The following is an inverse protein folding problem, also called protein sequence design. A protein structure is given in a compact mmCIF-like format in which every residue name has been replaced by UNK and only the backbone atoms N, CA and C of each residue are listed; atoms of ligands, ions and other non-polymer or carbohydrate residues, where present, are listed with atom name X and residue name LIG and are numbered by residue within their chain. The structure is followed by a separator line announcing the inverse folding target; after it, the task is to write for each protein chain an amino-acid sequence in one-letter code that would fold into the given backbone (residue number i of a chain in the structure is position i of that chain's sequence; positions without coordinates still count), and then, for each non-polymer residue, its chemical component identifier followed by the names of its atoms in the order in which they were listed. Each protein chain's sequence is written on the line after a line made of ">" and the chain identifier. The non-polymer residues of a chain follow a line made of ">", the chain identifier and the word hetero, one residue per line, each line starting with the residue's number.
data_IF_346092364932
#
_entry.id   IF_346092364932
#
_cell.length_a   1.000
_cell.length_b   1.000
_cell.length_c   1.000
_cell.angle_alpha   90.00
_cell.angle_beta   90.00
_cell.angle_gamma   90.00
#
_symmetry.space_group_name_H-M   'P 1'
#
loop_
_entity.id
_entity.type
_entity.pdbx_description
1 polymer ?
#
# COMPACT_ATOMS: atom_id res chain seq x y z
N UNK A 1 15.06 38.98 -3.97
CA UNK A 1 14.02 38.24 -3.14
C UNK A 1 14.51 36.77 -2.92
N UNK A 2 14.63 36.40 -1.90
CA UNK A 2 15.27 35.19 -1.66
C UNK A 2 14.06 34.25 -2.34
N UNK A 3 14.82 33.06 -3.01
CA UNK A 3 13.89 31.98 -4.30
C UNK A 3 12.77 30.79 -3.28
N UNK A 4 13.25 30.87 -1.92
CA UNK A 4 12.36 30.60 -0.75
C UNK A 4 11.11 30.82 -0.64
N UNK A 5 11.49 32.36 -0.57
CA UNK A 5 10.11 33.25 0.24
C UNK A 5 9.17 33.36 -0.91
N UNK A 6 9.91 33.18 -2.01
CA UNK A 6 8.86 33.02 -3.24
C UNK A 6 8.20 31.93 -3.88
N UNK A 7 9.12 31.05 -2.93
CA UNK A 7 8.22 29.45 -3.14
C UNK A 7 7.22 29.50 -2.14
N UNK A 8 7.44 29.44 -1.12
CA UNK A 8 6.24 29.45 0.14
C UNK A 8 5.21 30.01 0.06
N UNK A 9 5.72 31.50 -0.97
CA UNK A 9 4.22 32.34 -1.76
C UNK A 9 3.42 32.26 -2.48
N UNK A 10 4.01 31.52 -3.42
CA UNK A 10 3.33 31.10 -4.82
C UNK A 10 2.48 29.60 -3.90
N UNK A 11 3.06 28.30 -3.53
CA UNK A 11 2.73 27.39 -2.33
C UNK A 11 1.07 27.98 -1.76
N UNK A 12 1.40 29.28 -0.65
CA UNK A 12 0.46 29.55 -0.43
C UNK A 12 -0.78 30.00 -0.60
N UNK A 13 -0.13 30.73 -2.26
CA UNK A 13 -1.33 31.30 -2.83
C UNK A 13 -2.02 30.20 -3.56
N UNK A 14 -1.92 29.15 -4.19
CA UNK A 14 -2.04 27.80 -4.34
C UNK A 14 -3.15 27.46 -3.74
N UNK A 15 -2.61 27.42 -2.39
CA UNK A 15 -3.87 26.43 -1.36
C UNK A 15 -4.88 27.80 -1.01
N UNK A 16 -4.82 28.95 -1.09
CA UNK A 16 -5.68 29.87 -1.50
C UNK A 16 -6.71 29.71 -2.05
N UNK A 17 -6.48 29.55 -3.45
CA UNK A 17 -7.23 29.18 -4.62
C UNK A 17 -8.00 28.11 -4.38
N UNK A 18 -7.83 27.18 -4.12
CA UNK A 18 -8.54 25.91 -4.16
C UNK A 18 -9.64 26.01 -2.90
N UNK A 19 -9.54 27.00 -2.11
CA UNK A 19 -10.58 27.17 -0.95
C UNK A 19 -11.87 27.88 -1.43
N UNK A 20 -11.40 29.02 -2.39
CA UNK A 20 -12.94 29.67 -3.37
C UNK A 20 -13.07 29.07 -4.42
N UNK A 21 -12.69 27.62 -4.64
CA UNK A 21 -14.04 26.55 -5.60
C UNK A 21 -15.52 26.44 -5.14
N UNK A 22 -16.17 27.32 -4.65
CA UNK A 22 -17.81 27.10 -5.22
C UNK A 22 -18.18 26.28 -6.17
N UNK A 23 -19.02 25.58 -5.74
CA UNK A 23 -19.40 24.77 -7.17
C UNK A 23 -20.82 25.73 -7.98
N UNK A 24 -19.97 25.68 -8.85
CA UNK A 24 -20.95 26.49 -10.35
C UNK A 24 -22.23 25.87 -10.10
N UNK A 25 -23.33 25.74 -9.92
CA UNK A 25 -24.62 25.67 -9.52
C UNK A 25 -25.25 26.14 -10.94
N UNK A 26 -24.90 25.39 -12.43
CA UNK A 26 -25.79 26.20 -13.49
C UNK A 26 -27.26 25.69 -13.49
N UNK A 27 -28.03 26.18 -12.96
CA UNK A 27 -29.11 25.41 -13.32
C UNK A 27 -30.20 26.25 -14.38
N UNK A 28 -29.79 25.01 -15.47
CA UNK A 28 -30.64 25.70 -16.83
C UNK A 28 -29.80 25.14 -18.18
N UNK A 29 -30.41 24.08 -18.52
CA UNK A 29 -31.71 23.69 -18.97
C UNK A 29 -31.83 23.50 -20.65
N UNK A 30 -32.04 22.07 -20.34
CA UNK A 30 -32.72 21.20 -21.72
C UNK A 30 -32.14 21.89 -22.85
N UNK A 31 -31.93 20.99 -24.07
CA UNK A 31 -32.02 20.80 -25.18
C UNK A 31 -31.16 20.56 -25.94
N UNK A 32 -29.43 21.00 -26.02
CA UNK A 32 -28.44 21.34 -26.96
C UNK A 32 -27.79 20.13 -27.18
N UNK A 33 -27.37 19.51 -28.23
CA UNK A 33 -26.94 18.01 -28.20
C UNK A 33 -25.21 17.76 -27.78
N UNK A 34 -24.74 18.96 -27.52
CA UNK A 34 -23.81 19.46 -26.86
C UNK A 34 -23.32 19.55 -25.39
N UNK A 35 -24.68 19.63 -25.04
CA UNK A 35 -24.90 19.77 -23.44
C UNK A 35 -23.92 18.40 -22.72
N UNK A 36 -24.49 17.19 -23.18
CA UNK A 36 -24.10 15.84 -22.50
C UNK A 36 -22.80 15.55 -22.58
N UNK A 37 -21.85 16.02 -23.69
CA UNK A 37 -20.07 15.92 -23.40
C UNK A 37 -19.86 16.73 -22.46
N UNK A 38 -20.47 18.42 -22.46
CA UNK A 38 -19.89 19.28 -21.45
C UNK A 38 -20.24 18.32 -20.43
N UNK A 39 -21.48 17.84 -19.93
CA UNK A 39 -21.89 17.47 -18.56
C UNK A 39 -20.65 16.33 -17.96
N UNK A 40 -20.17 15.32 -19.19
CA UNK A 40 -19.44 14.18 -18.84
C UNK A 40 -18.00 14.82 -18.57
N UNK A 41 -17.89 16.05 -19.01
CA UNK A 41 -16.56 16.77 -18.56
C UNK A 41 -16.80 16.93 -17.37
N UNK A 42 -17.51 17.77 -16.98
CA UNK A 42 -17.99 18.70 -15.70
C UNK A 42 -17.78 16.89 -14.32
N UNK A 43 -18.65 16.16 -14.67
CA UNK A 43 -18.25 14.77 -13.97
C UNK A 43 -17.25 13.98 -13.24
N UNK A 44 -16.28 14.22 -14.61
CA UNK A 44 -14.98 14.07 -15.18
C UNK A 44 -14.34 14.32 -14.04
N UNK A 45 -14.26 15.64 -13.95
CA UNK A 45 -13.22 16.69 -13.27
C UNK A 45 -13.56 16.72 -11.89
N UNK A 46 -15.06 16.63 -11.32
CA UNK A 46 -15.85 16.61 -10.12
C UNK A 46 -15.79 15.14 -9.22
N UNK A 47 -15.92 14.53 -10.60
CA UNK A 47 -16.23 12.48 -9.77
C UNK A 47 -15.09 11.92 -9.32
N UNK A 48 -15.70 10.76 -8.48
CA UNK A 48 -14.66 9.75 -8.08
C UNK A 48 -13.03 9.64 -8.68
N UNK A 49 -12.84 9.90 -10.50
CA UNK A 49 -11.51 9.38 -10.71
C UNK A 49 -10.71 10.91 -10.30
N UNK A 50 -11.10 11.84 -10.10
CA UNK A 50 -10.78 12.82 -9.54
C UNK A 50 -10.06 12.81 -8.41
N UNK A 51 -10.76 12.46 -7.18
CA UNK A 51 -10.69 12.00 -6.31
C UNK A 51 -9.60 11.27 -6.03
N UNK A 52 -9.67 9.77 -7.00
CA UNK A 52 -8.36 9.18 -6.99
C UNK A 52 -6.89 10.23 -7.35
N UNK A 53 -7.26 10.70 -8.48
CA UNK A 53 -5.94 11.25 -8.82
C UNK A 53 -5.28 11.84 -8.18
N UNK A 54 -6.22 12.71 -7.23
CA UNK A 54 -5.96 13.26 -6.14
C UNK A 54 -5.34 12.90 -4.85
N UNK A 55 -6.00 11.94 -4.38
CA UNK A 55 -5.21 11.39 -3.06
C UNK A 55 -3.93 10.97 -3.89
N UNK A 56 -4.05 10.13 -4.59
CA UNK A 56 -2.23 9.75 -5.68
C UNK A 56 -1.72 10.96 -5.79
N UNK A 57 -1.82 11.93 -5.83
CA UNK A 57 -1.18 13.33 -5.87
C UNK A 57 -0.03 13.51 -4.74
N UNK A 58 -1.21 13.56 -3.87
CA UNK A 58 -0.83 13.68 -2.73
C UNK A 58 0.03 13.15 -1.72
N UNK A 59 -0.43 11.45 -1.93
CA UNK A 59 0.68 10.14 -0.97
C UNK A 59 1.86 10.76 -1.85
N UNK A 60 1.90 10.88 -3.00
CA UNK A 60 3.02 11.25 -3.83
C UNK A 60 4.10 12.74 -3.57
N UNK A 61 3.70 13.70 -3.23
CA UNK A 61 4.01 14.84 -2.84
C UNK A 61 3.82 14.76 -1.51
N UNK A 62 3.67 14.09 -0.40
CA UNK A 62 3.62 13.87 0.67
C UNK A 62 5.50 13.18 0.98
N UNK A 63 5.34 11.95 0.43
CA UNK A 63 6.04 11.18 -0.10
C UNK A 63 7.68 11.92 -0.54
N UNK A 64 7.55 12.93 -1.70
CA UNK A 64 8.28 14.14 -1.98
C UNK A 64 9.14 15.14 -0.85
N UNK A 65 7.86 15.31 -0.06
CA UNK A 65 8.52 16.35 1.01
C UNK A 65 8.82 15.78 2.42
N UNK A 66 9.01 14.77 2.72
CA UNK A 66 9.97 14.12 3.78
C UNK A 66 11.33 13.98 2.71
N UNK A 67 11.18 13.28 2.03
CA UNK A 67 12.73 12.82 1.34
C UNK A 67 13.61 14.29 0.20
N UNK A 68 12.68 15.27 0.77
CA UNK A 68 13.12 16.48 -0.10
C UNK A 68 13.93 17.11 -1.91
N UNK A 69 12.34 16.50 -1.86
CA UNK A 69 12.04 16.31 -3.35
C UNK A 69 13.01 16.05 -4.87
N UNK A 70 13.84 15.27 -4.07
CA UNK A 70 14.49 14.28 -4.83
C UNK A 70 13.82 13.01 -5.32
N UNK A 71 13.63 12.78 -6.71
CA UNK A 71 12.94 11.71 -6.71
C UNK A 71 13.59 10.36 -6.81
N UNK A 72 14.92 10.22 -7.04
CA UNK A 72 15.54 9.29 -7.14
C UNK A 72 16.31 8.80 -5.80
N UNK A 73 16.28 9.34 -4.97
CA UNK A 73 16.67 9.25 -3.22
C UNK A 73 15.12 8.31 -2.61
N UNK A 74 14.03 9.12 -3.07
CA UNK A 74 12.68 8.59 -2.53
C UNK A 74 12.52 7.46 -3.27
N UNK A 75 12.73 6.65 -4.42
CA UNK A 75 12.78 6.34 -5.00
C UNK A 75 13.80 4.58 -4.78
N UNK A 76 15.10 5.00 -4.15
CA UNK A 76 15.69 4.33 -3.52
C UNK A 76 15.75 3.93 -1.96
N UNK A 77 14.82 4.96 -1.37
CA UNK A 77 14.91 4.39 -0.09
C UNK A 77 13.66 3.46 0.07
N UNK A 78 12.23 4.08 -1.26
CA UNK A 78 11.21 3.11 -0.89
C UNK A 78 11.41 1.56 -1.52
N UNK A 79 12.19 1.35 -2.47
CA UNK A 79 12.65 0.16 -2.84
C UNK A 79 13.36 -0.73 -1.22
N UNK A 80 14.51 0.11 -0.57
CA UNK A 80 14.90 -0.96 0.47
C UNK A 80 13.53 -1.08 1.66
N UNK A 81 12.29 -0.49 1.47
CA UNK A 81 11.76 -0.59 2.59
C UNK A 81 11.09 -1.76 1.84
N UNK A 82 10.49 -1.72 0.39
CA UNK A 82 10.11 -3.07 0.20
C UNK A 82 11.14 -3.95 0.04
N UNK A 83 12.17 -4.37 -0.31
CA UNK A 83 12.98 -5.21 -0.30
C UNK A 83 13.10 -5.81 1.26
N UNK A 84 13.21 -5.21 2.43
CA UNK A 84 13.07 -5.28 3.63
C UNK A 84 11.81 -6.02 3.86
N UNK A 85 10.52 -5.31 4.26
CA UNK A 85 9.50 -5.86 4.19
C UNK A 85 9.22 -7.23 3.40
N UNK A 86 9.64 -7.00 2.05
CA UNK A 86 9.45 -7.98 1.30
C UNK A 86 10.22 -9.63 2.10
N UNK A 87 10.94 -9.50 2.29
CA UNK A 87 12.33 -9.91 3.32
C UNK A 87 11.48 -10.87 4.18
N UNK A 88 10.69 -10.30 4.86
CA UNK A 88 10.19 -10.05 6.44
C UNK A 88 9.21 -11.24 6.07
N UNK A 89 8.19 -10.50 4.80
CA UNK A 89 6.91 -11.34 4.43
C UNK A 89 7.17 -12.65 4.12
N UNK A 90 8.39 -12.93 3.57
CA UNK A 90 9.08 -14.42 2.52
C UNK A 90 9.68 -15.29 3.76
N UNK A 91 10.08 -14.56 4.57
CA UNK A 91 10.69 -15.16 5.96
C UNK A 91 9.90 -16.33 6.96
N UNK A 92 8.53 -15.77 7.14
CA UNK A 92 7.76 -16.41 8.00
C UNK A 92 7.11 -17.83 6.73
N UNK A 93 7.07 -17.71 5.72
CA UNK A 93 6.73 -18.21 4.71
C UNK A 93 7.93 -19.59 4.69
N UNK A 94 8.95 -19.54 4.51
CA UNK A 94 10.37 -20.36 4.63
C UNK A 94 10.62 -20.88 6.01
N UNK A 95 9.99 -20.31 6.99
CA UNK A 95 9.76 -21.17 8.39
C UNK A 95 8.58 -21.93 8.57
N UNK A 96 7.97 -21.51 7.78
CA UNK A 96 6.49 -22.72 8.26
C UNK A 96 6.59 -24.03 7.25
N UNK A 97 7.54 -23.87 5.80
CA UNK A 97 8.13 -24.84 5.39
C UNK A 97 9.02 -25.54 6.28
N UNK A 98 9.95 -25.36 6.81
CA UNK A 98 11.28 -26.16 7.75
C UNK A 98 10.41 -26.86 9.41
N UNK A 99 8.98 -25.63 9.89
CA UNK A 99 8.67 -25.88 10.82
C UNK A 99 7.66 -27.23 10.69
N UNK A 100 7.20 -27.36 9.04
CA UNK A 100 6.05 -28.78 9.25
C UNK A 100 6.61 -29.78 9.07
N UNK A 101 7.87 -29.45 8.21
CA UNK A 101 8.70 -31.02 7.61
C UNK A 101 9.52 -31.71 9.03
N UNK A 102 9.84 -30.79 9.89
CA UNK A 102 10.58 -31.29 11.14
C UNK A 102 10.14 -32.19 11.84
N UNK A 103 9.03 -32.49 11.99
CA UNK A 103 8.13 -33.64 12.62
C UNK A 103 7.87 -34.69 11.91
N UNK A 104 8.59 -35.84 12.03
CA UNK A 104 8.28 -36.97 11.38
C UNK A 104 9.51 -38.37 11.95
N UNK A 105 10.22 -37.71 13.44
CA UNK A 105 11.47 -38.64 13.82
C UNK A 105 10.48 -39.36 15.19
N UNK A 106 9.88 -39.86 15.31
CA UNK A 106 9.86 -40.62 16.61
C UNK A 106 9.59 -42.15 15.97
N UNK A 107 10.92 -42.85 16.28
CA UNK A 107 11.71 -43.87 16.14
C UNK A 107 11.28 -44.67 16.90
N UNK A 108 10.73 -45.97 16.71
CA UNK A 108 9.79 -46.91 18.13
C UNK A 108 10.63 -47.34 18.15
N UNK A 109 10.25 -47.65 19.99
CA UNK A 109 10.54 -49.21 20.76
C UNK A 109 9.49 -49.13 21.72
N UNK A 110 8.63 -49.75 21.89
CA UNK A 110 7.59 -50.18 22.71
C UNK A 110 8.68 -51.49 23.06
N UNK A 111 9.92 -51.13 23.50
CA UNK A 111 10.25 -52.79 24.34
C UNK A 111 9.58 -53.37 25.66
N UNK A 112 8.61 -54.27 25.04
CA UNK A 112 8.10 -55.09 26.10
C UNK A 112 9.57 -55.94 26.59
N UNK A 113 9.41 -55.73 27.18
CA UNK A 113 10.31 -56.30 28.79
C UNK A 113 9.29 -57.63 29.35
N UNK A 114 9.52 -58.66 29.42
CA UNK A 114 9.34 -59.49 30.60
C UNK A 114 8.44 -59.54 31.66
N UNK A 115 7.12 -60.75 31.35
CA UNK A 115 7.77 -61.74 31.89
C UNK A 115 6.19 -62.43 31.52
N UNK A 116 6.10 -63.82 32.73
CA UNK A 116 7.03 -64.40 32.96
C UNK A 116 7.77 -66.13 32.84
N UNK A 117 8.57 -66.58 33.09
CA UNK A 117 9.55 -67.98 33.17
C UNK A 117 8.18 -68.96 33.57
N UNK A 118 8.27 -69.94 31.96
CA UNK A 118 7.89 -71.10 32.32
C UNK A 118 8.42 -72.20 31.48
N UNK A 119 9.23 -72.92 33.03
CA UNK A 119 9.66 -74.28 32.37
C UNK A 119 9.31 -74.90 34.09
N UNK A 120 8.96 -76.12 33.95
CA UNK A 120 9.69 -77.42 33.04
C UNK A 120 8.91 -78.34 33.20
N UNK A 121 9.58 -79.10 31.88
CA UNK A 121 9.35 -80.79 32.16
C UNK A 121 8.13 -81.50 32.08
N UNK A 122 8.09 -82.40 31.27
CA UNK A 122 7.40 -83.26 30.78
C UNK A 122 7.85 -84.02 29.60
#
# INVERSE_FOLDING_TARGET
>A
MSSKKAFTLLLGLAAASLVMIEPALASGGGGLPWEGPLEQIQESITGPVAGAIALAAVAIAGGMLIFGGELNDFARRLCYIVLVAGILLGATQIVGLFGSSGSSIGVPLEAHEQGPVVAPHG
#
